data_IF_998013056882
#
_entry.id   IF_998013056882
#
_cell.length_a   1.000
_cell.length_b   1.000
_cell.length_c   1.000
_cell.angle_alpha   90.00
_cell.angle_beta   90.00
_cell.angle_gamma   90.00
#
_symmetry.space_group_name_H-M   'P 1'
#
loop_
_entity.id
_entity.type
_entity.pdbx_description
1 polymer ?
#
# COMPACT_ATOMS: atom_id res chain seq x y z
N UNK A 1 9.62 12.65 13.76
CA UNK A 1 8.91 11.65 14.10
C UNK A 1 7.87 10.68 13.93
N UNK A 2 8.02 9.63 13.30
CA UNK A 2 7.62 8.54 13.26
C UNK A 2 5.66 8.95 13.31
N UNK A 3 4.84 9.05 12.51
CA UNK A 3 3.16 9.54 13.62
C UNK A 3 2.77 7.67 14.28
N UNK A 4 2.51 8.32 15.25
CA UNK A 4 1.94 6.63 16.19
C UNK A 4 0.87 6.80 16.05
N UNK A 5 0.05 5.84 15.07
CA UNK A 5 -1.07 5.07 14.56
C UNK A 5 -1.45 4.36 15.71
N UNK A 6 -1.92 5.08 16.95
CA UNK A 6 -2.62 4.42 18.47
C UNK A 6 -3.81 3.96 17.62
N UNK A 7 -4.96 2.87 18.16
CA UNK A 7 -5.88 2.51 17.87
C UNK A 7 -6.85 3.51 17.74
N UNK A 8 -7.20 4.92 18.27
CA UNK A 8 -8.37 5.55 17.72
C UNK A 8 -8.12 6.69 16.20
N UNK A 9 -6.84 6.47 16.36
CA UNK A 9 -6.04 7.03 14.92
C UNK A 9 -6.05 5.91 13.79
N UNK A 10 -6.08 4.84 13.77
CA UNK A 10 -6.44 3.77 13.20
C UNK A 10 -7.79 3.50 12.88
N UNK A 11 -8.80 3.08 14.05
CA UNK A 11 -10.33 3.47 14.01
C UNK A 11 -10.74 4.58 12.96
N UNK A 12 -10.34 6.25 13.27
CA UNK A 12 -10.67 7.45 12.68
C UNK A 12 -10.28 7.18 11.25
N UNK A 13 -8.97 6.76 10.59
CA UNK A 13 -8.36 6.14 9.12
C UNK A 13 -9.74 5.17 8.04
N UNK A 14 -10.16 4.51 9.47
CA UNK A 14 -10.60 2.99 8.74
C UNK A 14 -12.20 3.83 8.17
N UNK A 15 -12.82 4.28 9.00
CA UNK A 15 -13.89 5.02 9.10
C UNK A 15 -14.07 6.03 8.25
N UNK A 16 -13.04 6.78 7.94
CA UNK A 16 -12.81 7.84 6.66
C UNK A 16 -13.03 7.19 5.66
N UNK A 17 -11.87 6.12 4.96
CA UNK A 17 -11.85 5.52 3.95
C UNK A 17 -13.22 4.82 3.67
N UNK A 18 -14.17 4.62 4.53
CA UNK A 18 -15.18 3.69 4.24
C UNK A 18 -16.15 4.34 4.31
N UNK A 19 -16.76 5.52 4.67
CA UNK A 19 -17.66 7.01 4.78
C UNK A 19 -17.37 7.26 3.42
N UNK A 20 -15.70 7.50 2.99
CA UNK A 20 -15.87 8.24 1.55
C UNK A 20 -16.31 7.45 0.38
N UNK A 21 -15.80 5.66 0.19
CA UNK A 21 -16.97 4.95 -0.60
C UNK A 21 -18.19 5.25 -0.65
N UNK A 22 -18.85 5.36 1.33
CA UNK A 22 -20.56 5.20 1.01
C UNK A 22 -21.09 6.65 0.39
N UNK A 23 -20.16 7.63 0.60
CA UNK A 23 -20.55 8.97 0.19
C UNK A 23 -20.54 9.14 -1.42
N UNK A 24 -19.50 8.54 -1.85
CA UNK A 24 -19.64 8.36 -3.63
C UNK A 24 -20.98 7.68 -4.45
N UNK A 25 -21.29 6.26 -3.30
CA UNK A 25 -22.79 6.07 -3.70
C UNK A 25 -23.74 6.42 -3.15
N UNK A 26 -24.23 7.26 -1.96
CA UNK A 26 -25.05 8.51 -1.50
C UNK A 26 -25.45 9.59 -2.75
N UNK A 27 -23.79 9.89 -3.66
CA UNK A 27 -23.97 11.34 -4.23
C UNK A 27 -23.97 12.06 -3.62
N UNK A 28 -23.41 12.12 -2.38
CA UNK A 28 -23.30 13.04 -1.41
C UNK A 28 -21.65 13.74 -1.26
N UNK A 29 -21.35 14.88 -0.17
CA UNK A 29 -20.03 15.46 0.21
C UNK A 29 -19.43 14.50 0.72
N UNK A 30 -18.23 14.36 0.47
CA UNK A 30 -16.86 13.03 0.96
C UNK A 30 -17.20 13.65 2.27
N UNK A 31 -16.68 13.25 3.61
CA UNK A 31 -15.99 13.44 4.70
C UNK A 31 -15.23 14.21 4.74
N UNK A 32 -14.87 15.52 5.58
CA UNK A 32 -13.48 15.87 5.67
C UNK A 32 -12.89 15.13 5.91
N UNK A 33 -11.38 15.69 5.83
CA UNK A 33 -10.38 14.75 6.49
C UNK A 33 -9.80 15.03 8.03
N UNK A 34 -10.26 13.94 8.64
CA UNK A 34 -10.05 14.01 10.12
C UNK A 34 -8.54 14.86 10.56
N UNK A 35 -9.16 15.49 11.50
CA UNK A 35 -7.96 16.32 12.42
C UNK A 35 -6.71 15.10 13.03
N UNK A 36 -6.18 14.62 11.89
CA UNK A 36 -5.31 14.11 13.14
C UNK A 36 -3.54 14.85 11.83
N UNK A 37 -2.28 15.03 13.10
CA UNK A 37 -1.50 15.89 12.07
C UNK A 37 -0.65 14.86 10.90
N UNK A 38 -0.40 13.73 11.16
CA UNK A 38 -0.13 13.13 9.84
C UNK A 38 -0.91 12.77 8.92
N UNK A 39 -2.22 13.06 8.70
CA UNK A 39 -2.87 13.03 7.89
C UNK A 39 -2.80 14.17 7.14
N UNK A 40 -2.65 15.70 7.52
CA UNK A 40 -1.77 16.88 7.01
C UNK A 40 -0.75 16.80 6.14
N UNK A 41 0.17 16.09 6.65
CA UNK A 41 1.73 16.05 6.17
C UNK A 41 1.97 14.75 4.58
N UNK A 42 2.78 15.06 3.70
CA UNK A 42 3.26 14.70 2.63
C UNK A 42 2.88 12.95 2.63
N UNK A 43 2.01 11.95 2.44
CA UNK A 43 2.06 10.67 2.54
C UNK A 43 1.54 10.04 1.25
N UNK A 44 2.31 8.55 1.25
CA UNK A 44 1.49 7.02 0.37
C UNK A 44 0.85 6.62 1.01
N UNK A 45 0.13 5.97 0.32
CA UNK A 45 -1.16 4.85 1.21
C UNK A 45 -1.24 3.75 0.04
N UNK A 46 -1.63 2.58 0.52
CA UNK A 46 -2.42 1.57 -0.09
C UNK A 46 -3.95 1.51 0.72
N UNK A 47 -4.58 2.01 -0.05
CA UNK A 47 -6.15 1.40 0.21
C UNK A 47 -6.53 -0.13 -0.47
N UNK A 48 -7.14 -1.14 0.87
CA UNK A 48 -7.46 -2.73 0.66
C UNK A 48 -8.40 -2.72 0.71
N UNK A 49 -9.36 -3.82 -0.40
CA UNK A 49 -11.13 -4.11 0.32
C UNK A 49 -10.48 -5.73 -0.31
N UNK A 50 -11.48 -6.34 0.95
CA UNK A 50 -10.88 -7.46 1.11
C UNK A 50 -12.61 -7.95 1.44
N UNK A 51 -13.19 -8.79 0.37
CA UNK A 51 -14.73 -9.80 0.90
C UNK A 51 -14.24 -10.17 2.19
N UNK A 52 -15.73 -10.83 3.00
CA UNK A 52 -15.58 -11.29 4.03
C UNK A 52 -15.36 -12.79 3.73
N UNK A 53 -15.27 -13.78 4.63
CA UNK A 53 -15.12 -14.98 4.59
C UNK A 53 -16.54 -15.27 4.26
N UNK A 54 -16.62 -15.92 3.25
CA UNK A 54 -18.46 -16.84 2.95
C UNK A 54 -18.43 -17.99 3.56
N UNK A 55 -19.80 -18.07 3.84
CA UNK A 55 -20.03 -19.07 4.43
C UNK A 55 -19.34 -20.59 4.03
N UNK A 56 -18.80 -20.76 3.36
CA UNK A 56 -18.71 -22.17 2.56
C UNK A 56 -16.53 -22.27 3.52
N UNK A 57 -16.51 -21.13 4.08
CA UNK A 57 -14.91 -21.42 4.70
C UNK A 57 -14.13 -20.96 4.02
N UNK A 58 -14.20 -20.50 2.43
CA UNK A 58 -13.41 -19.94 1.99
C UNK A 58 -12.49 -18.57 2.59
N UNK A 59 -10.64 -18.10 2.81
CA UNK A 59 -10.86 -17.34 3.76
C UNK A 59 -10.85 -16.11 2.66
N UNK A 60 -10.69 -15.24 3.56
CA UNK A 60 -10.61 -13.71 2.83
C UNK A 60 -10.09 -13.63 1.53
N UNK A 61 -10.98 -12.56 0.84
CA UNK A 61 -10.21 -12.50 -0.89
C UNK A 61 -9.95 -11.16 -1.00
N UNK A 62 -9.42 -10.66 -1.93
CA UNK A 62 -8.91 -9.55 -2.36
C UNK A 62 -10.11 -8.99 -3.31
N UNK A 63 -10.48 -7.83 -3.07
CA UNK A 63 -11.91 -7.08 -3.76
C UNK A 63 -11.33 -5.84 -4.60
N UNK A 64 -9.86 -5.31 -3.76
CA UNK A 64 -9.99 -4.22 -4.99
C UNK A 64 -8.64 -3.28 -3.93
N UNK A 65 -7.46 -2.90 -4.62
CA UNK A 65 -6.28 -2.37 -4.25
C UNK A 65 -5.84 -1.70 -5.11
N UNK A 66 -5.61 -0.18 -4.58
CA UNK A 66 -4.45 0.71 -5.11
C UNK A 66 -4.07 1.80 -4.09
N UNK A 67 -3.16 1.97 -4.76
CA UNK A 67 -1.94 3.00 -3.57
C UNK A 67 -0.96 3.87 -4.56
N UNK A 68 -0.58 4.12 -3.65
CA UNK A 68 0.96 5.15 -4.38
C UNK A 68 2.29 4.78 -3.49
N UNK A 69 3.50 4.71 -4.19
CA UNK A 69 4.92 4.37 -3.48
C UNK A 69 5.14 5.61 -3.45
N UNK A 70 4.93 7.14 -4.01
CA UNK A 70 5.21 8.12 -3.76
C UNK A 70 4.18 9.06 -3.07
N UNK A 71 4.57 9.76 -1.92
CA UNK A 71 3.69 11.16 -1.33
C UNK A 71 3.99 12.34 -2.34
N UNK A 72 3.06 12.43 -3.17
CA UNK A 72 2.75 13.38 -4.04
C UNK A 72 1.37 14.61 -3.43
N UNK A 73 1.00 14.03 -2.74
CA UNK A 73 -0.28 14.99 -1.95
C UNK A 73 -0.31 14.55 -0.39
N UNK A 74 -1.12 15.75 0.17
CA UNK A 74 -1.24 14.85 2.06
C UNK A 74 -1.91 13.52 2.25
N UNK A 75 -1.45 12.87 3.19
CA UNK A 75 -2.11 12.00 2.99
C UNK A 75 -3.23 11.31 3.40
N UNK A 76 -4.23 12.47 4.32
CA UNK A 76 -5.22 11.95 4.33
C UNK A 76 -6.13 12.48 2.56
N UNK A 77 -5.86 12.92 1.88
CA UNK A 77 -6.53 12.67 0.12
C UNK A 77 -6.06 11.94 -0.28
N UNK A 78 -4.43 11.27 -0.06
CA UNK A 78 -4.06 10.07 -0.81
C UNK A 78 -4.88 9.21 -0.53
N UNK A 79 -5.69 9.05 0.58
CA UNK A 79 -6.54 7.83 1.52
C UNK A 79 -7.64 8.32 1.00
N UNK A 80 -8.48 9.38 0.80
CA UNK A 80 -9.42 9.79 -0.31
C UNK A 80 -9.62 9.41 -1.66
N UNK A 81 -8.57 9.30 -2.13
CA UNK A 81 -8.22 9.23 -3.60
C UNK A 81 -8.01 7.32 -3.75
N UNK A 82 -7.29 6.96 -3.07
CA UNK A 82 -7.03 5.71 -3.10
C UNK A 82 -7.92 4.84 -2.57
N UNK A 83 -9.08 4.75 -1.81
CA UNK A 83 -10.33 4.60 -1.36
C UNK A 83 -11.16 4.38 -2.16
N UNK A 84 -11.72 5.41 -3.38
CA UNK A 84 -12.70 5.31 -4.69
C UNK A 84 -11.74 4.87 -5.80
N UNK A 85 -10.65 4.77 -5.43
CA UNK A 85 -9.65 4.09 -7.24
C UNK A 85 -10.14 2.74 -6.66
N UNK A 86 -9.53 1.89 -5.55
CA UNK A 86 -9.75 0.27 -5.56
C UNK A 86 -11.23 0.19 -5.07
N UNK A 87 -12.20 0.68 -4.89
CA UNK A 87 -13.70 0.86 -4.87
C UNK A 87 -13.93 0.52 -6.36
N UNK A 88 -13.91 1.61 -7.26
CA UNK A 88 -14.10 1.93 -8.55
C UNK A 88 -13.31 1.94 -9.92
N UNK A 89 -12.04 1.67 -9.29
CA UNK A 89 -11.03 1.99 -10.59
C UNK A 89 -10.07 0.66 -10.47
N UNK A 90 -9.82 -0.49 -9.91
CA UNK A 90 -9.00 -1.60 -9.98
C UNK A 90 -9.74 -2.43 -11.06
N UNK A 91 -8.24 -2.03 -12.38
CA UNK A 91 -8.45 -2.46 -13.64
C UNK A 91 -8.60 -4.37 -13.55
N UNK A 92 -8.30 -4.92 -12.21
CA UNK A 92 -8.74 -6.58 -12.10
C UNK A 92 -9.99 -6.73 -11.60
N UNK A 93 -11.12 -5.82 -11.13
CA UNK A 93 -12.42 -6.16 -11.10
C UNK A 93 -13.27 -4.96 -11.71
N UNK A 94 -14.55 -5.49 -11.35
CA UNK A 94 -15.93 -4.78 -11.72
C UNK A 94 -15.79 -3.16 -10.70
N UNK A 95 -16.16 -2.31 -10.83
CA UNK A 95 -16.93 -1.47 -9.57
C UNK A 95 -17.61 -1.74 -8.32
N UNK A 96 -17.20 -1.61 -7.41
CA UNK A 96 -17.89 -1.78 -6.11
C UNK A 96 -19.26 -1.50 -6.31
N UNK A 97 -20.60 -2.67 -5.98
CA UNK A 97 -21.83 -2.52 -5.92
C UNK A 97 -22.05 -1.87 -4.44
N UNK A 98 -22.95 -0.87 -4.45
CA UNK A 98 -23.77 -0.24 -2.53
C UNK A 98 -24.10 -1.65 -2.01
N UNK A 99 -24.26 -2.45 -2.43
CA UNK A 99 -24.96 -3.88 -1.76
C UNK A 99 -24.18 -4.26 -1.00
N UNK A 100 -22.55 -4.76 -1.91
CA UNK A 100 -21.65 -5.27 -1.67
C UNK A 100 -20.43 -4.27 0.01
N UNK A 101 -20.80 -3.62 0.38
CA UNK A 101 -19.84 -1.77 0.67
C UNK A 101 -20.28 -2.77 2.38
N UNK A 102 -21.26 -3.35 3.12
CA UNK A 102 -21.54 -4.38 4.49
C UNK A 102 -20.57 -5.45 4.79
N UNK A 103 -20.12 -5.99 3.41
CA UNK A 103 -19.55 -6.93 3.38
C UNK A 103 -18.08 -7.37 2.96
N UNK A 104 -17.50 -5.87 3.21
CA UNK A 104 -16.40 -5.15 2.82
C UNK A 104 -15.24 -4.99 3.60
N UNK A 105 -14.21 -5.34 4.37
CA UNK A 105 -13.60 -5.26 5.04
C UNK A 105 -12.29 -3.99 4.19
N UNK A 106 -12.13 -3.11 4.93
CA UNK A 106 -10.95 -2.27 4.78
C UNK A 106 -9.65 -2.42 5.59
N UNK A 107 -8.97 -2.50 4.89
CA UNK A 107 -7.09 -2.88 5.28
C UNK A 107 -6.47 -1.05 4.31
N UNK A 108 -5.42 -0.68 5.56
CA UNK A 108 -5.00 0.33 5.22
C UNK A 108 -3.18 0.28 4.91
N UNK A 109 -2.69 0.50 4.36
CA UNK A 109 -1.11 0.28 4.53
C UNK A 109 -0.59 1.56 4.21
N UNK A 110 -0.13 2.46 5.14
CA UNK A 110 0.43 3.76 5.51
C UNK A 110 2.21 3.41 5.05
N UNK A 111 2.93 4.36 3.98
CA UNK A 111 4.57 4.03 3.58
C UNK A 111 4.71 4.72 4.80
N UNK A 112 6.32 4.74 4.99
CA UNK A 112 7.16 5.23 5.53
C UNK A 112 7.71 6.34 3.94
N UNK A 113 8.68 7.56 3.92
CA UNK A 113 9.37 8.40 3.49
C UNK A 113 10.19 7.08 2.85
N UNK A 114 10.76 6.75 1.55
CA UNK A 114 12.07 5.41 1.10
C UNK A 114 12.95 6.59 2.13
N UNK A 115 14.38 5.99 2.64
CA UNK A 115 15.37 6.08 2.86
C UNK A 115 16.34 5.24 2.23
N UNK A 116 17.90 5.86 1.44
CA UNK A 116 18.52 5.20 0.87
C UNK A 116 19.51 4.35 1.70
N UNK A 117 20.13 2.71 1.22
CA UNK A 117 20.98 2.49 2.35
C UNK A 117 21.87 1.83 1.56
N UNK A 118 23.29 1.77 2.38
CA UNK A 118 24.33 1.66 1.58
C UNK A 118 24.56 0.55 0.83
N UNK A 119 23.71 -0.84 0.77
CA UNK A 119 23.86 -1.88 0.18
C UNK A 119 22.94 -2.85 0.42
N UNK A 120 22.52 -4.19 -0.14
CA UNK A 120 21.73 -4.71 -0.18
C UNK A 120 21.86 -5.79 1.32
N UNK A 121 22.58 -5.92 1.68
CA UNK A 121 22.55 -6.33 2.88
C UNK A 121 21.79 -5.90 3.90
N UNK A 122 21.19 -4.26 3.91
CA UNK A 122 20.41 -3.88 4.92
C UNK A 122 19.60 -3.98 5.06
N UNK A 123 18.69 -4.63 3.57
CA UNK A 123 17.31 -5.00 3.23
C UNK A 123 16.66 -6.09 4.28
N UNK A 124 16.20 -5.56 5.66
CA UNK A 124 15.10 -6.70 6.02
C UNK A 124 13.89 -7.27 5.34
N UNK A 125 14.02 -8.68 5.44
CA UNK A 125 12.94 -8.98 4.42
C UNK A 125 11.78 -9.16 5.38
N UNK A 126 10.05 -8.80 5.10
CA UNK A 126 9.39 -8.78 5.80
C UNK A 126 8.81 -7.57 6.45
N UNK A 127 10.20 -6.68 6.78
CA UNK A 127 10.39 -5.31 7.34
C UNK A 127 10.16 -4.23 6.46
N UNK A 128 10.89 -4.53 5.33
CA UNK A 128 11.05 -3.40 4.82
C UNK A 128 10.60 -3.66 3.10
N UNK A 129 9.96 -2.91 2.60
CA UNK A 129 9.59 -2.72 1.04
C UNK A 129 11.17 -1.78 0.71
N UNK A 130 11.22 -2.66 -0.40
CA UNK A 130 12.87 -2.30 -1.14
C UNK A 130 12.29 -1.91 -2.64
N UNK A 131 13.37 -0.50 -2.59
CA UNK A 131 13.21 -0.01 -4.27
C UNK A 131 14.72 -0.27 -4.94
N UNK A 132 14.83 -0.32 -6.11
CA UNK A 132 15.99 -0.37 -6.88
C UNK A 132 15.62 0.26 -8.22
N UNK A 133 16.90 1.37 -8.00
CA UNK A 133 17.06 2.35 -9.01
C UNK A 133 18.45 2.10 -10.16
N UNK A 134 18.64 1.98 -11.42
CA UNK A 134 19.97 1.40 -11.90
C UNK A 134 19.38 2.07 -13.62
N UNK A 135 20.39 2.46 -14.35
CA UNK A 135 19.77 2.86 -15.31
C UNK A 135 18.91 3.78 -16.00
N UNK A 136 18.20 4.28 -15.25
CA UNK A 136 17.13 5.50 -14.92
C UNK A 136 15.71 4.39 -15.43
N UNK A 137 15.79 3.16 -14.59
CA UNK A 137 14.91 2.18 -14.54
C UNK A 137 14.81 2.19 -13.18
N UNK A 138 13.44 1.75 -12.64
CA UNK A 138 13.03 1.53 -11.48
C UNK A 138 12.32 0.52 -10.97
N UNK A 139 12.09 -0.26 -9.84
CA UNK A 139 11.02 -1.67 -9.76
C UNK A 139 10.67 -0.87 -8.20
N UNK A 140 10.08 -1.75 -7.29
CA UNK A 140 9.97 -1.87 -5.56
C UNK A 140 9.02 -3.30 -5.62
N UNK A 141 8.93 -3.50 -4.39
CA UNK A 141 7.84 -4.29 -3.68
C UNK A 141 8.08 -4.19 -2.14
N UNK A 142 7.05 -4.35 -2.12
CA UNK A 142 6.03 -4.17 -0.87
C UNK A 142 6.50 -5.18 0.34
N UNK A 143 6.86 -4.64 1.69
CA UNK A 143 7.11 -5.34 2.65
C UNK A 143 6.90 -7.06 2.84
N UNK A 144 5.47 -7.22 2.37
CA UNK A 144 4.58 -8.36 2.44
C UNK A 144 5.02 -9.53 1.24
N UNK A 145 5.81 -9.19 0.35
CA UNK A 145 5.97 -9.71 -0.98
C UNK A 145 6.78 -10.82 -1.33
N UNK A 146 8.53 -10.65 -0.47
CA UNK A 146 9.23 -11.82 -0.33
C UNK A 146 8.74 -12.77 0.58
N UNK A 147 8.02 -12.71 2.22
CA UNK A 147 7.59 -13.58 2.92
C UNK A 147 6.59 -14.20 2.15
N UNK A 148 5.49 -13.65 1.28
CA UNK A 148 4.72 -14.27 0.74
C UNK A 148 4.83 -14.96 -0.12
N UNK A 149 6.38 -15.32 -0.82
CA UNK A 149 6.37 -15.66 -1.90
C UNK A 149 7.66 -17.19 -1.24
N UNK A 150 7.96 -16.87 -0.25
CA UNK A 150 9.08 -17.30 0.90
C UNK A 150 10.24 -17.30 0.28
N UNK A 151 10.75 -16.09 -0.67
CA UNK A 151 12.07 -15.56 -0.93
C UNK A 151 12.94 -15.22 0.12
N UNK A 152 14.03 -15.65 -0.33
CA UNK A 152 15.18 -15.20 0.49
C UNK A 152 15.77 -13.74 -0.36
N UNK A 153 16.58 -12.84 0.13
CA UNK A 153 17.34 -11.84 -0.21
C UNK A 153 17.45 -11.62 -1.77
N UNK A 154 18.55 -12.92 -2.13
CA UNK A 154 19.30 -12.93 -3.44
C UNK A 154 17.76 -13.09 -4.63
N UNK A 155 17.60 -13.83 -3.81
CA UNK A 155 15.59 -14.13 -5.31
C UNK A 155 15.50 -12.36 -5.54
N UNK A 156 14.94 -12.54 -4.11
CA UNK A 156 14.19 -10.84 -4.15
C UNK A 156 14.44 -10.49 -5.27
N UNK A 157 15.85 -9.77 -4.88
CA UNK A 157 16.68 -8.79 -5.55
C UNK A 157 16.69 -9.03 -6.99
N UNK A 158 16.60 -10.14 -7.45
CA UNK A 158 17.05 -10.94 -8.63
C UNK A 158 15.38 -10.98 -9.35
N UNK A 159 14.24 -11.10 -8.75
CA UNK A 159 12.92 -10.74 -9.09
C UNK A 159 12.61 -9.09 -9.37
N UNK A 160 13.47 -8.25 -8.50
CA UNK A 160 13.07 -6.86 -8.43
C UNK A 160 14.00 -5.91 -9.41
N UNK A 161 15.05 -6.95 -10.15
CA UNK A 161 15.81 -6.45 -11.61
C UNK A 161 15.11 -6.63 -12.36
N UNK A 162 14.74 -7.62 -12.81
CA UNK A 162 13.75 -8.34 -13.69
C UNK A 162 12.21 -7.77 -13.48
N UNK A 163 11.78 -6.68 -12.45
CA UNK A 163 11.06 -6.35 -12.49
C UNK A 163 10.91 -5.30 -13.33
N UNK A 164 12.16 -4.47 -13.09
CA UNK A 164 12.64 -2.94 -14.01
C UNK A 164 13.18 -3.41 -15.13
N UNK A 165 13.20 -4.30 -15.42
CA UNK A 165 13.74 -4.85 -17.00
C UNK A 165 15.06 -4.87 -17.01
N UNK A 166 15.73 -5.30 -15.95
CA UNK A 166 16.91 -5.37 -15.90
C UNK A 166 17.52 -6.93 -15.83
N UNK A 167 18.84 -7.18 -16.03
CA UNK A 167 19.10 -8.84 -15.77
C UNK A 167 19.06 -8.91 -14.00
N UNK A 168 19.02 -10.24 -14.11
CA UNK A 168 18.35 -10.89 -12.88
C UNK A 168 19.61 -10.57 -11.81
N UNK A 169 20.82 -10.21 -12.18
CA UNK A 169 21.95 -9.73 -11.64
C UNK A 169 22.40 -8.31 -11.25
N UNK A 170 21.38 -7.47 -12.59
CA UNK A 170 22.18 -6.46 -12.36
C UNK A 170 22.27 -5.21 -11.00
N UNK A 171 21.29 -6.37 -9.93
CA UNK A 171 21.36 -5.53 -8.59
C UNK A 171 22.51 -5.55 -7.89
N UNK A 172 23.96 -6.36 -8.36
CA UNK A 172 24.95 -6.75 -7.57
C UNK A 172 26.10 -5.69 -8.66
N UNK A 173 25.52 -4.95 -9.18
CA UNK A 173 26.43 -3.49 -10.41
C UNK A 173 26.57 -2.48 -9.17
N UNK A 174 27.45 -1.86 -9.34
CA UNK A 174 27.98 -1.15 -8.53
C UNK A 174 27.19 0.30 -8.14
N UNK A 175 26.86 0.67 -9.54
CA UNK A 175 25.95 1.73 -9.79
C UNK A 175 24.29 1.66 -9.58
N UNK A 176 24.11 0.36 -8.96
CA UNK A 176 23.00 0.02 -8.68
C UNK A 176 22.88 0.79 -6.84
N UNK A 177 21.51 1.57 -7.08
CA UNK A 177 20.75 2.16 -5.87
C UNK A 177 20.11 1.37 -5.06
N UNK A 178 19.85 1.49 -3.85
CA UNK A 178 18.65 0.45 -3.25
C UNK A 178 18.05 1.80 -2.06
N UNK A 179 16.50 2.13 -2.24
CA UNK A 179 16.32 2.83 -0.85
C UNK A 179 15.21 1.58 0.05
N UNK A 180 14.92 1.56 1.08
CA UNK A 180 13.96 1.14 1.45
C UNK A 180 13.06 1.75 2.16
N UNK A 181 11.68 0.99 2.76
CA UNK A 181 10.30 1.90 3.66
C UNK A 181 10.22 0.94 4.39
N UNK A 182 9.19 1.44 5.40
CA UNK A 182 8.08 0.53 5.98
C UNK A 182 6.81 0.62 6.04
N UNK A 183 6.10 -0.31 6.23
CA UNK A 183 4.30 0.05 6.01
C UNK A 183 3.81 0.02 7.47
N UNK A 184 2.86 0.61 7.48
CA UNK A 184 2.36 0.33 8.82
C UNK A 184 0.83 -0.07 8.48
N UNK A 185 0.56 -1.10 8.52
CA UNK A 185 -0.57 -1.63 8.12
C UNK A 185 -1.87 -1.86 9.14
N UNK A 186 -2.84 -1.71 9.35
CA UNK A 186 -4.03 -1.85 9.79
C UNK A 186 -5.09 -2.35 9.06
N UNK A 187 -6.56 -3.00 9.36
CA UNK A 187 -8.22 -3.38 8.87
C UNK A 187 -8.89 -3.05 10.03
N UNK A 188 -10.12 -3.78 9.57
CA UNK A 188 -11.13 -3.50 10.74
C UNK A 188 -11.30 -4.88 11.46
#
# INVERSE_FOLDING_TARGET
MTPVWDMDARRTVLAFVRDTVAAEFANAPYPEVPDLPALREMGACFVTLHNLPGPEGFGESLRGCIGNLQAFEPLGENLRHNALNAAFRDPRFPALDPEELPEIRFEVSILSAPVPIAGPEEFQIGEHGIILQKDGRSAVFLPQVAPEQGWDRATTLNYLAMKAGLAADAWQMPDARFLVFTATVFGE
#
